data_IF_057790260187
#
_entry.id   IF_057790260187
#
_cell.length_a   1.000
_cell.length_b   1.000
_cell.length_c   1.000
_cell.angle_alpha   90.00
_cell.angle_beta   90.00
_cell.angle_gamma   90.00
#
_symmetry.space_group_name_H-M   'P 1'
#
loop_
_entity.id
_entity.type
_entity.pdbx_description
1 polymer ?
#
# COMPACT_ATOMS: atom_id res chain seq x y z
N UNK A 1 -11.60 5.19 6.51
CA UNK A 1 -12.60 4.76 7.23
C UNK A 1 -12.52 3.45 6.14
N UNK A 2 -13.21 1.72 7.50
CA UNK A 2 -13.60 0.85 6.58
C UNK A 2 -15.25 0.83 6.08
N UNK A 3 -15.58 0.00 4.95
CA UNK A 3 -17.32 0.38 4.88
C UNK A 3 -17.26 -1.14 4.44
N UNK A 4 -18.22 -1.92 5.54
CA UNK A 4 -18.54 -3.47 4.61
C UNK A 4 -19.97 -3.17 4.48
N UNK A 5 -20.01 -3.96 3.48
CA UNK A 5 -21.58 -4.60 3.38
C UNK A 5 -21.67 -6.39 2.96
N UNK A 6 -22.94 -6.53 3.30
CA UNK A 6 -23.19 -7.80 3.02
C UNK A 6 -24.57 -8.25 2.17
N UNK A 7 -23.94 -9.08 1.69
CA UNK A 7 -24.77 -9.72 0.51
C UNK A 7 -25.15 -10.76 0.88
N UNK A 8 -26.53 -11.21 1.27
CA UNK A 8 -27.12 -12.49 1.83
C UNK A 8 -27.44 -13.22 -0.08
N UNK A 9 -27.25 -14.66 -0.11
CA UNK A 9 -27.64 -15.42 -0.60
C UNK A 9 -28.75 -15.52 -0.65
N UNK A 10 -29.79 -15.24 0.12
CA UNK A 10 -30.92 -15.46 0.04
C UNK A 10 -32.05 -13.98 -0.55
N UNK A 11 -31.11 -13.21 -0.90
CA UNK A 11 -31.44 -12.02 -1.25
C UNK A 11 -31.74 -12.04 -3.07
N UNK A 12 -33.05 -11.10 -3.21
CA UNK A 12 -33.24 -10.73 -4.68
C UNK A 12 -32.16 -10.48 -5.23
N UNK A 13 -31.23 -9.65 -5.27
CA UNK A 13 -30.08 -9.36 -5.74
C UNK A 13 -29.02 -10.28 -6.04
N UNK A 14 -28.33 -11.32 -5.66
CA UNK A 14 -27.78 -11.91 -5.10
C UNK A 14 -27.60 -12.69 -6.43
N UNK A 15 -28.15 -13.07 -7.41
CA UNK A 15 -27.98 -13.13 -8.78
C UNK A 15 -27.46 -12.19 -9.62
N UNK A 16 -27.86 -11.12 -8.98
CA UNK A 16 -27.07 -9.80 -10.13
C UNK A 16 -25.69 -9.85 -9.46
N UNK A 17 -25.59 -9.54 -8.51
CA UNK A 17 -24.26 -9.88 -7.19
C UNK A 17 -23.09 -10.61 -7.88
N UNK A 18 -23.70 -12.22 -8.44
CA UNK A 18 -22.95 -12.84 -8.87
C UNK A 18 -22.26 -12.97 -10.00
N UNK A 19 -23.05 -11.97 -11.04
CA UNK A 19 -22.60 -11.71 -12.36
C UNK A 19 -21.78 -10.83 -12.16
N UNK A 20 -21.88 -9.57 -11.16
CA UNK A 20 -20.84 -8.10 -10.98
C UNK A 20 -19.43 -9.21 -10.18
N UNK A 21 -19.45 -10.40 -9.52
CA UNK A 21 -18.33 -10.73 -8.83
C UNK A 21 -17.57 -11.94 -10.06
N UNK A 22 -18.06 -12.64 -10.72
CA UNK A 22 -17.67 -13.50 -11.76
C UNK A 22 -17.88 -13.14 -12.99
N UNK A 23 -17.88 -11.61 -13.47
CA UNK A 23 -18.30 -11.15 -14.86
C UNK A 23 -16.62 -11.74 -15.68
N UNK A 24 -16.79 -12.09 -16.66
CA UNK A 24 -15.75 -11.78 -17.31
C UNK A 24 -14.59 -11.13 -17.99
N UNK A 25 -15.07 -9.87 -17.56
CA UNK A 25 -14.61 -8.59 -17.55
C UNK A 25 -13.47 -8.00 -16.46
N UNK A 26 -12.79 -9.05 -16.15
CA UNK A 26 -12.09 -8.49 -14.70
C UNK A 26 -10.70 -8.63 -15.20
N UNK A 27 -9.85 -7.51 -14.53
CA UNK A 27 -8.40 -7.39 -14.25
C UNK A 27 -8.96 -7.39 -13.17
N UNK A 28 -8.16 -8.22 -12.23
CA UNK A 28 -8.78 -8.06 -10.29
C UNK A 28 -8.93 -8.38 -9.57
N UNK A 29 -8.81 -8.27 -8.69
CA UNK A 29 -10.01 -9.14 -6.93
C UNK A 29 -10.98 -8.15 -6.74
N UNK A 30 -11.01 -6.77 -7.33
CA UNK A 30 -11.81 -6.36 -7.13
C UNK A 30 -13.38 -5.85 -8.05
N UNK A 31 -14.84 -5.36 -7.91
CA UNK A 31 -15.47 -5.25 -8.67
C UNK A 31 -16.62 -4.21 -8.18
N UNK A 32 -17.03 -4.01 -9.23
CA UNK A 32 -18.86 -2.86 -8.89
C UNK A 32 -19.87 -3.01 -8.76
N UNK A 33 -20.45 -3.29 -7.70
CA UNK A 33 -21.74 -3.66 -6.93
C UNK A 33 -22.32 -2.66 -6.41
N UNK A 34 -23.44 -2.27 -6.37
CA UNK A 34 -24.20 -1.21 -6.06
C UNK A 34 -23.95 0.13 -6.02
N UNK A 35 -23.18 0.64 -7.18
CA UNK A 35 -22.59 1.82 -7.36
C UNK A 35 -20.96 2.16 -6.98
N UNK A 36 -20.51 1.61 -6.32
CA UNK A 36 -19.06 1.25 -5.19
C UNK A 36 -18.48 0.03 -5.83
N UNK A 37 -16.76 0.20 -5.99
CA UNK A 37 -16.29 -0.24 -6.59
C UNK A 37 -16.25 -1.55 -4.81
N UNK A 38 -16.36 -2.79 -4.79
CA UNK A 38 -16.10 -3.61 -3.48
C UNK A 38 -15.00 -5.02 -3.78
N UNK A 39 -14.38 -4.92 -3.07
CA UNK A 39 -13.22 -6.27 -2.69
C UNK A 39 -14.44 -7.44 -1.57
N UNK A 40 -14.04 -8.58 -2.31
CA UNK A 40 -14.36 -9.57 -1.78
C UNK A 40 -13.45 -10.13 -0.49
N UNK A 41 -13.36 -10.84 0.90
CA UNK A 41 -12.29 -11.11 1.31
C UNK A 41 -12.89 -12.53 1.84
N UNK A 42 -12.60 -13.65 2.05
CA UNK A 42 -12.69 -14.90 2.50
C UNK A 42 -12.71 -14.81 3.57
N UNK A 43 -13.66 -14.66 4.90
CA UNK A 43 -13.62 -15.14 6.16
C UNK A 43 -13.93 -15.91 6.72
N UNK A 44 -13.37 -16.75 7.71
CA UNK A 44 -14.29 -17.54 8.68
C UNK A 44 -15.96 -17.62 8.76
N UNK A 45 -16.66 -16.24 8.58
CA UNK A 45 -17.62 -16.21 8.46
C UNK A 45 -18.78 -16.99 7.30
N UNK A 46 -17.74 -17.04 6.09
CA UNK A 46 -17.97 -17.94 4.94
C UNK A 46 -18.41 -19.08 5.02
N UNK A 47 -18.12 -19.81 6.09
CA UNK A 47 -18.66 -21.21 6.61
C UNK A 47 -19.62 -21.58 6.93
N UNK A 48 -20.90 -20.45 7.19
CA UNK A 48 -22.51 -21.40 7.20
C UNK A 48 -22.31 -20.49 6.01
N UNK A 49 -22.16 -19.95 5.15
CA UNK A 49 -22.88 -19.63 3.43
C UNK A 49 -24.01 -18.90 3.53
N UNK A 50 -24.56 -17.82 4.34
CA UNK A 50 -25.36 -17.31 4.40
C UNK A 50 -25.53 -15.58 3.70
N UNK A 51 -24.52 -15.68 3.40
CA UNK A 51 -24.11 -14.28 2.41
C UNK A 51 -22.28 -13.77 2.43
N UNK A 52 -22.10 -13.06 1.90
CA UNK A 52 -20.93 -12.91 1.51
C UNK A 52 -20.38 -11.34 2.05
N UNK A 53 -19.37 -11.59 2.69
CA UNK A 53 -19.02 -9.92 3.18
C UNK A 53 -17.92 -9.31 2.06
N UNK A 54 -18.50 -8.37 1.53
CA UNK A 54 -17.92 -6.84 1.02
C UNK A 54 -16.94 -5.62 1.77
N UNK A 55 -15.73 -5.42 1.44
CA UNK A 55 -15.88 -4.27 2.01
C UNK A 55 -14.67 -3.11 0.86
N UNK A 56 -14.88 -1.74 1.29
CA UNK A 56 -13.93 -0.72 0.62
C UNK A 56 -12.86 -0.11 1.71
N UNK A 57 -12.24 0.54 1.10
CA UNK A 57 -11.58 2.06 2.17
C UNK A 57 -11.78 3.12 0.96
N UNK A 58 -12.23 4.25 2.04
CA UNK A 58 -12.36 5.40 1.36
C UNK A 58 -11.00 6.13 1.03
N UNK A 59 -9.76 5.98 1.66
CA UNK A 59 -8.49 7.27 1.90
C UNK A 59 -7.76 6.44 0.45
N UNK A 60 -7.14 5.83 -0.24
CA UNK A 60 -6.04 5.45 -0.68
C UNK A 60 -6.44 4.51 -2.06
N UNK A 61 -5.97 4.70 -3.04
CA UNK A 61 -6.05 3.94 -4.66
C UNK A 61 -6.10 2.65 -4.79
N UNK A 62 -6.90 2.06 -5.45
CA UNK A 62 -6.40 0.37 -5.29
C UNK A 62 -5.63 0.19 -5.39
N UNK A 63 -4.90 -1.38 -5.10
CA UNK A 63 -3.49 -1.29 -5.10
C UNK A 63 -3.28 -2.03 -6.51
N UNK A 64 -3.79 -2.37 -7.00
CA UNK A 64 -3.32 -3.19 -8.27
C UNK A 64 -2.33 -2.76 -9.20
N UNK A 65 -2.04 -1.26 -8.73
CA UNK A 65 -1.22 -0.69 -9.53
C UNK A 65 0.27 0.00 -8.54
N UNK A 66 0.23 -0.35 -7.20
CA UNK A 66 1.20 -0.37 -6.23
C UNK A 66 1.60 -1.31 -5.72
N UNK A 67 2.03 -2.19 -6.13
CA UNK A 67 3.11 -3.18 -5.28
C UNK A 67 4.16 -2.97 -5.16
N UNK A 68 4.52 -1.63 -3.95
CA UNK A 68 6.00 -1.88 -3.22
C UNK A 68 6.49 -3.02 -2.71
N UNK A 69 6.79 -3.92 -3.53
CA UNK A 69 7.76 -4.97 -2.88
C UNK A 69 9.13 -4.29 -3.05
N UNK A 70 9.84 -4.45 -1.93
CA UNK A 70 11.29 -4.59 -2.22
C UNK A 70 11.89 -4.68 -3.35
N UNK A 71 11.16 -5.01 -4.42
CA UNK A 71 12.05 -4.90 -5.58
C UNK A 71 11.65 -3.58 -6.79
N UNK A 72 10.89 -2.95 -6.59
CA UNK A 72 10.80 -1.46 -6.56
C UNK A 72 11.36 -0.59 -5.76
N UNK A 73 12.38 -1.12 -4.82
CA UNK A 73 13.61 -0.22 -4.13
C UNK A 73 14.46 -0.59 -5.48
N UNK A 74 14.74 1.17 -5.98
CA UNK A 74 16.22 1.37 -6.52
C UNK A 74 17.48 1.37 -5.88
N UNK A 75 18.58 1.16 -7.18
CA UNK A 75 19.94 1.07 -6.15
C UNK A 75 19.94 2.35 -4.93
N UNK A 76 19.68 2.94 -5.65
CA UNK A 76 19.90 4.50 -5.34
C UNK A 76 18.74 4.62 -3.83
N UNK A 77 17.76 4.09 -3.61
CA UNK A 77 17.02 4.19 -2.09
C UNK A 77 17.86 3.50 -1.31
N UNK A 78 18.50 1.96 -1.54
CA UNK A 78 19.32 1.05 -1.16
C UNK A 78 20.48 1.86 -0.24
N UNK A 79 21.43 2.72 -1.26
CA UNK A 79 22.43 3.63 -0.93
C UNK A 79 22.08 4.85 -0.07
N UNK A 80 20.86 5.03 -0.03
CA UNK A 80 20.25 6.49 0.73
C UNK A 80 19.78 5.79 1.98
N UNK A 81 19.33 4.74 1.61
CA UNK A 81 18.95 3.48 3.66
C UNK A 81 20.21 3.59 4.22
N UNK A 82 20.84 3.35 3.49
CA UNK A 82 22.45 2.94 4.15
C UNK A 82 23.06 4.01 4.46
N UNK A 83 22.97 5.40 3.72
CA UNK A 83 23.67 6.50 4.46
C UNK A 83 22.84 7.37 5.72
N UNK A 84 21.55 7.50 5.65
CA UNK A 84 20.82 7.26 6.65
C UNK A 84 21.16 6.93 7.71
N UNK A 85 21.04 5.05 7.87
CA UNK A 85 21.43 4.59 8.92
C UNK A 85 23.07 5.09 9.71
N UNK A 86 23.85 5.20 8.77
CA UNK A 86 25.18 5.93 9.16
C UNK A 86 25.15 7.13 10.01
N UNK A 87 24.12 8.28 9.27
CA UNK A 87 24.15 9.27 9.54
C UNK A 87 23.39 9.52 10.88
N UNK A 88 22.61 8.71 11.23
CA UNK A 88 21.67 8.79 12.89
C UNK A 88 22.37 7.90 13.53
N UNK A 89 23.41 7.04 13.12
CA UNK A 89 24.06 6.64 14.23
C UNK A 89 25.95 7.25 14.59
N UNK A 90 26.15 8.21 14.23
CA UNK A 90 27.05 9.05 14.50
C UNK A 90 26.90 9.89 15.34
N UNK A 91 25.80 10.23 15.53
CA UNK A 91 25.21 11.76 17.07
C UNK A 91 24.89 11.24 18.12
N UNK A 92 25.31 11.69 18.83
CA UNK A 92 25.28 11.82 20.84
C UNK A 92 23.83 12.98 21.57
N UNK A 93 23.26 13.22 20.75
CA UNK A 93 22.56 14.22 21.55
C UNK A 93 21.12 14.73 20.26
N UNK A 94 19.87 14.18 20.84
CA UNK A 94 18.52 15.08 21.16
C UNK A 94 18.82 15.56 19.62
N UNK A 95 18.02 15.68 18.36
CA UNK A 95 16.69 15.85 18.03
C UNK A 95 16.45 15.33 16.40
N UNK A 96 16.73 14.10 16.23
CA UNK A 96 15.50 13.08 15.23
C UNK A 96 14.85 12.53 15.89
N UNK A 97 14.06 13.39 15.95
CA UNK A 97 12.75 13.34 17.32
C UNK A 97 11.83 14.33 18.10
N UNK A 98 11.31 15.64 16.95
CA UNK A 98 10.72 16.56 17.04
C UNK A 98 8.89 16.14 16.59
N UNK A 99 8.98 14.88 17.68
CA UNK A 99 7.79 14.42 16.86
C UNK A 99 7.31 13.96 15.98
N UNK A 100 6.18 13.88 14.76
CA UNK A 100 6.41 12.99 13.25
C UNK A 100 6.27 13.97 12.75
N UNK A 101 6.16 15.30 13.18
CA UNK A 101 6.17 16.83 11.76
C UNK A 101 7.77 17.37 12.12
N UNK A 102 8.79 16.82 12.88
CA UNK A 102 10.42 17.53 12.59
C UNK A 102 10.79 17.62 11.14
N UNK A 103 10.96 18.88 11.36
CA UNK A 103 11.98 19.50 10.09
C UNK A 103 12.82 18.64 9.32
N UNK A 104 13.74 17.67 10.57
CA UNK A 104 14.80 17.95 10.11
C UNK A 104 14.72 16.01 9.62
N UNK A 105 13.70 15.44 9.70
CA UNK A 105 13.31 14.30 8.52
C UNK A 105 13.48 14.62 7.30
N UNK A 106 12.80 15.73 7.06
CA UNK A 106 13.65 16.48 5.78
C UNK A 106 14.82 16.18 5.38
N UNK A 107 15.99 16.95 5.97
CA UNK A 107 16.84 17.34 5.80
C UNK A 107 17.72 15.75 5.60
N UNK A 108 17.32 15.22 6.65
CA UNK A 108 18.03 13.92 6.97
C UNK A 108 17.85 12.94 5.77
N UNK A 109 16.89 13.33 5.20
CA UNK A 109 16.46 12.17 3.94
C UNK A 109 16.95 12.71 2.56
N UNK A 110 16.88 14.36 2.08
CA UNK A 110 18.05 14.84 1.57
C UNK A 110 19.06 14.16 1.67
N UNK A 111 19.77 14.66 2.83
CA UNK A 111 21.26 14.40 2.63
C UNK A 111 21.92 12.76 2.44
N UNK A 112 20.68 11.98 2.81
CA UNK A 112 20.55 10.38 2.69
C UNK A 112 20.66 9.99 1.04
N UNK A 113 20.26 10.90 0.58
CA UNK A 113 19.69 10.58 -1.43
C UNK A 113 21.07 11.83 -1.75
N UNK A 114 21.67 12.88 -1.49
CA UNK A 114 22.44 13.33 -2.17
C UNK A 114 23.98 12.35 -2.16
N UNK A 115 24.32 11.60 -0.87
CA UNK A 115 25.10 10.90 -1.20
C UNK A 115 25.18 9.50 -1.89
N UNK A 116 23.45 8.78 -1.79
CA UNK A 116 23.45 8.01 -2.96
C UNK A 116 23.04 8.50 -4.33
N UNK A 117 23.36 9.62 -4.64
CA UNK A 117 23.26 10.13 -6.17
C UNK A 117 25.15 9.96 -6.14
N UNK A 118 25.33 10.72 -5.33
CA UNK A 118 27.31 10.75 -5.78
C UNK A 118 27.79 9.34 -5.69
N UNK A 119 27.65 8.11 -5.16
CA UNK A 119 27.81 6.91 -4.76
C UNK A 119 27.29 6.54 -6.59
N UNK A 120 26.10 6.36 -7.07
CA UNK A 120 26.53 6.39 -8.19
C UNK A 120 27.07 6.80 -9.73
N UNK A 121 26.89 8.02 -9.17
CA UNK A 121 28.37 8.96 -10.21
C UNK A 121 29.32 8.36 -10.14
N UNK A 122 30.04 8.01 -8.93
CA UNK A 122 31.55 7.09 -8.77
C UNK A 122 31.17 5.98 -9.45
N UNK A 123 30.32 5.04 -9.39
CA UNK A 123 30.14 3.93 -9.96
C UNK A 123 30.28 3.76 -11.22
N UNK A 124 29.37 4.93 -12.24
CA UNK A 124 29.43 5.59 -13.53
C UNK A 124 30.42 5.87 -14.06
N UNK A 125 31.73 6.06 -13.10
CA UNK A 125 32.55 7.00 -13.75
C UNK A 125 34.23 5.85 -13.77
N UNK A 126 33.65 4.57 -13.08
CA UNK A 126 34.63 3.53 -12.77
C UNK A 126 34.74 2.64 -14.22
#
# INVERSE_FOLDING_TARGET
MKYTMKVYASSPEYGAYLKSRFGGGKRGQSFEWAGHRWAYEVTSFDDAGDYDLLYRFDDKPYPEEVSVTTDDMTIRDYFAAKAMAAIVRRWDGHSFGGGPESPQYKELAEDAYHIADAMLRAREAS
#
